data_IF_732875902676
#
_entry.id   IF_732875902676
#
_cell.length_a   1.000
_cell.length_b   1.000
_cell.length_c   1.000
_cell.angle_alpha   90.00
_cell.angle_beta   90.00
_cell.angle_gamma   90.00
#
_symmetry.space_group_name_H-M   'P 1'
#
loop_
_entity.id
_entity.type
_entity.pdbx_description
1 polymer ?
#
# COMPACT_ATOMS: atom_id res chain seq x y z
N UNK A 1 23.07 7.22 -12.11
CA UNK A 1 22.20 8.40 -12.36
C UNK A 1 20.65 8.00 -13.47
N UNK A 2 19.47 8.05 -12.55
CA UNK A 2 18.11 7.57 -13.51
C UNK A 2 18.50 8.57 -14.64
N UNK A 3 18.00 8.34 -15.51
CA UNK A 3 17.67 9.33 -16.71
C UNK A 3 16.14 9.53 -16.78
N UNK A 4 15.58 10.62 -16.02
CA UNK A 4 14.14 11.11 -15.91
C UNK A 4 14.07 11.20 -17.64
N UNK A 5 13.14 10.00 -17.93
CA UNK A 5 13.10 10.56 -19.53
C UNK A 5 11.07 10.77 -19.32
N UNK A 6 10.99 11.87 -19.30
CA UNK A 6 9.75 13.00 -19.66
C UNK A 6 9.11 12.45 -21.42
N UNK A 7 8.17 12.02 -21.22
CA UNK A 7 7.46 12.15 -22.03
C UNK A 7 5.94 12.97 -22.39
N UNK A 8 6.64 13.77 -23.26
CA UNK A 8 5.59 14.99 -23.31
C UNK A 8 4.23 13.96 -24.48
N UNK A 9 2.81 14.18 -23.78
CA UNK A 9 1.83 13.67 -24.77
C UNK A 9 1.12 14.78 -24.74
N UNK A 10 1.04 15.21 -26.50
CA UNK A 10 -0.10 16.16 -26.77
C UNK A 10 -1.30 16.07 -26.90
N UNK A 11 -2.51 16.70 -26.87
CA UNK A 11 -3.98 16.54 -26.86
C UNK A 11 -4.47 17.88 -27.14
N UNK A 12 -4.71 18.27 -28.49
CA UNK A 12 -5.31 19.50 -29.20
C UNK A 12 -4.80 20.40 -28.45
N UNK A 13 -3.35 20.68 -28.96
CA UNK A 13 -2.45 21.81 -28.32
C UNK A 13 -2.23 21.98 -26.91
N UNK A 14 -2.83 21.54 -25.81
CA UNK A 14 -2.10 20.82 -24.54
C UNK A 14 -0.96 20.03 -24.70
N UNK A 15 -0.24 20.61 -23.70
CA UNK A 15 1.26 19.59 -22.84
C UNK A 15 0.49 18.92 -21.96
N UNK A 16 0.45 18.24 -21.82
CA UNK A 16 0.10 17.10 -20.83
C UNK A 16 1.59 16.67 -20.18
N UNK A 17 2.32 16.88 -18.97
CA UNK A 17 3.03 16.11 -18.26
C UNK A 17 2.14 15.04 -17.37
N UNK A 18 2.25 14.19 -17.83
CA UNK A 18 2.04 12.62 -16.98
C UNK A 18 3.28 12.36 -16.39
N UNK A 19 3.34 12.25 -14.80
CA UNK A 19 4.56 12.02 -14.20
C UNK A 19 4.37 10.86 -14.50
N UNK A 20 5.23 9.96 -15.09
CA UNK A 20 5.21 8.24 -14.81
C UNK A 20 6.40 8.27 -14.07
N UNK A 21 6.79 8.03 -12.82
CA UNK A 21 7.88 7.97 -12.08
C UNK A 21 7.91 5.94 -12.46
N UNK A 22 8.63 5.92 -13.31
CA UNK A 22 9.43 4.55 -13.26
C UNK A 22 10.46 3.96 -12.52
N UNK A 23 10.18 3.87 -11.49
CA UNK A 23 11.50 3.58 -10.07
C UNK A 23 11.75 2.06 -10.74
N UNK A 24 13.09 1.85 -11.04
CA UNK A 24 13.85 0.85 -11.52
C UNK A 24 13.73 -0.25 -9.94
N UNK A 25 13.26 -1.59 -10.22
CA UNK A 25 12.85 -2.35 -8.88
C UNK A 25 11.16 -2.38 -8.14
N UNK A 26 10.27 -1.05 -9.43
CA UNK A 26 8.63 -1.57 -9.00
C UNK A 26 8.21 -2.50 -10.24
N UNK A 27 7.75 -3.27 -9.85
CA UNK A 27 7.26 -4.52 -10.57
C UNK A 27 5.61 -4.07 -11.20
N UNK A 28 5.79 -4.82 -12.40
CA UNK A 28 4.24 -3.88 -12.97
C UNK A 28 3.13 -4.80 -12.85
N UNK A 29 1.84 -4.03 -11.85
CA UNK A 29 0.86 -4.64 -11.25
C UNK A 29 1.23 -5.41 -9.85
N UNK A 30 0.72 -4.10 -8.83
CA UNK A 30 -0.38 -4.89 -7.98
C UNK A 30 -0.55 -3.29 -6.69
N UNK A 31 -1.15 -2.44 -6.71
CA UNK A 31 -1.32 -1.47 -5.39
C UNK A 31 -1.39 -2.09 -3.91
N UNK A 32 -0.15 -2.88 -3.69
CA UNK A 32 0.57 -2.68 -2.37
C UNK A 32 0.78 -1.81 -1.12
N UNK A 33 -0.76 -1.74 -0.66
CA UNK A 33 -0.51 -0.44 0.42
C UNK A 33 0.14 -0.98 2.05
N UNK A 34 1.09 -0.60 2.06
CA UNK A 34 1.95 -1.09 3.11
C UNK A 34 1.86 0.40 4.13
N UNK A 35 2.08 0.17 5.39
CA UNK A 35 2.88 0.90 6.00
C UNK A 35 3.65 -0.31 7.03
N UNK A 36 4.88 1.20 7.52
CA UNK A 36 6.15 0.66 8.27
C UNK A 36 6.22 1.13 9.45
N UNK A 37 6.38 0.56 10.84
CA UNK A 37 5.91 0.71 12.33
C UNK A 37 6.96 -0.05 12.77
N UNK A 38 7.55 0.74 13.96
CA UNK A 38 8.33 0.21 14.53
C UNK A 38 9.36 -1.15 13.67
N UNK A 39 10.04 -1.31 12.90
CA UNK A 39 11.18 -1.91 11.82
C UNK A 39 10.03 -3.44 11.31
N UNK A 40 8.64 -3.01 11.66
CA UNK A 40 7.76 -4.40 10.94
C UNK A 40 6.87 -3.79 9.52
N UNK A 41 7.15 -4.27 8.55
CA UNK A 41 6.19 -3.87 7.64
C UNK A 41 4.83 -4.49 7.54
N UNK A 42 3.51 -3.59 7.39
CA UNK A 42 2.22 -4.00 7.14
C UNK A 42 1.50 -3.91 5.98
N UNK A 43 0.87 -4.73 5.39
CA UNK A 43 1.02 -4.85 3.85
C UNK A 43 -0.64 -5.55 3.60
N UNK A 44 -0.91 -4.55 2.68
CA UNK A 44 -2.00 -5.34 1.71
C UNK A 44 -1.58 -6.00 0.72
N UNK A 45 -1.27 -7.21 0.42
CA UNK A 45 -0.55 -8.27 -0.85
C UNK A 45 -2.04 -8.21 -1.95
N UNK A 46 -3.49 -8.01 -1.73
CA UNK A 46 -4.43 -7.93 -2.59
C UNK A 46 -5.08 -6.58 -3.13
N UNK A 47 -5.12 -6.20 -4.18
CA UNK A 47 -5.88 -5.08 -4.63
C UNK A 47 -7.19 -4.89 -4.33
N UNK A 48 -7.93 -5.99 -4.01
CA UNK A 48 -9.16 -6.19 -3.63
C UNK A 48 -9.20 -5.50 -1.89
N UNK A 49 -8.58 -5.99 -1.28
CA UNK A 49 -7.84 -5.89 0.43
C UNK A 49 -9.42 -4.93 1.02
N UNK A 50 -9.29 -3.81 0.52
CA UNK A 50 -10.08 -2.74 0.54
C UNK A 50 -11.57 -2.63 0.57
N UNK A 51 -11.64 -3.38 -0.62
CA UNK A 51 -13.26 -3.55 -1.02
C UNK A 51 -14.12 -4.88 0.13
N UNK A 52 -12.88 -5.43 0.18
CA UNK A 52 -13.74 -6.95 1.19
C UNK A 52 -13.27 -7.14 2.37
N UNK A 53 -12.53 -5.46 2.95
CA UNK A 53 -12.43 -5.31 4.65
C UNK A 53 -13.64 -4.44 4.65
N UNK A 54 -14.57 -3.84 3.42
CA UNK A 54 -15.83 -2.89 3.56
C UNK A 54 -17.03 -4.01 3.89
N UNK A 55 -16.64 -5.14 3.02
CA UNK A 55 -17.75 -6.14 2.53
C UNK A 55 -17.66 -6.73 4.17
N UNK A 56 -17.08 -6.49 5.37
CA UNK A 56 -16.62 -7.44 6.48
C UNK A 56 -16.13 -8.47 6.19
N UNK A 57 -15.47 -8.76 5.75
CA UNK A 57 -14.32 -10.32 5.11
C UNK A 57 -13.30 -10.50 6.34
N UNK A 58 -13.13 -9.54 6.85
CA UNK A 58 -11.98 -9.43 8.36
C UNK A 58 -12.77 -10.14 9.33
N UNK A 59 -14.25 -10.25 9.29
CA UNK A 59 -14.53 -11.20 10.29
C UNK A 59 -15.01 -12.30 9.68
N UNK A 60 -15.54 -12.60 8.45
CA UNK A 60 -16.66 -13.68 7.92
C UNK A 60 -15.13 -14.48 7.61
N UNK A 61 -14.53 -13.97 6.83
CA UNK A 61 -13.12 -14.77 6.52
C UNK A 61 -11.54 -14.18 6.78
N UNK A 62 -11.62 -14.58 8.12
CA UNK A 62 -10.01 -14.14 8.94
C UNK A 62 -8.97 -15.09 8.23
N UNK A 63 -9.14 -16.22 7.62
CA UNK A 63 -8.02 -16.81 7.47
C UNK A 63 -7.38 -16.98 6.29
N UNK A 64 -8.25 -15.93 5.35
CA UNK A 64 -7.90 -15.49 4.19
C UNK A 64 -7.19 -13.95 4.63
N UNK A 65 -8.12 -13.08 5.09
CA UNK A 65 -7.66 -11.60 4.96
C UNK A 65 -6.75 -11.42 5.91
N UNK A 66 -6.49 -12.30 7.29
CA UNK A 66 -5.21 -11.56 8.09
C UNK A 66 -4.04 -11.89 7.39
N UNK A 67 -3.60 -12.87 6.71
CA UNK A 67 -2.30 -12.82 6.01
C UNK A 67 -2.09 -12.11 4.83
N UNK A 68 -3.19 -11.01 4.35
CA UNK A 68 -2.86 -11.12 2.72
C UNK A 68 -3.56 -9.73 3.12
N UNK A 69 -4.41 -9.31 4.09
CA UNK A 69 -5.26 -7.44 4.04
C UNK A 69 -4.95 -7.25 4.92
N UNK A 70 -3.68 -7.11 6.10
CA UNK A 70 -3.40 -6.99 7.21
C UNK A 70 -3.65 -5.15 7.54
N UNK A 71 -3.07 -4.80 6.56
CA UNK A 71 -3.44 -2.94 6.24
C UNK A 71 -5.05 -2.92 6.73
N UNK A 72 -5.38 -3.19 5.73
CA UNK A 72 -7.20 -3.06 5.59
C UNK A 72 -8.19 -3.63 6.58
N UNK A 73 -7.34 -4.95 7.31
CA UNK A 73 -8.23 -5.51 8.03
C UNK A 73 -7.73 -4.98 9.66
N UNK A 74 -6.75 -3.74 9.79
CA UNK A 74 -6.21 -2.95 10.68
C UNK A 74 -5.67 -3.50 11.72
N UNK A 75 -4.98 -5.07 11.52
CA UNK A 75 -4.40 -6.09 12.21
C UNK A 75 -2.76 -5.80 12.28
N UNK A 76 -2.13 -4.52 11.36
CA UNK A 76 -0.91 -3.81 12.08
C UNK A 76 -0.99 -3.82 13.92
N UNK A 77 -0.05 -4.68 14.10
CA UNK A 77 0.78 -4.37 15.69
C UNK A 77 1.19 -3.02 15.25
N UNK A 78 1.47 -2.12 15.16
CA UNK A 78 2.04 -0.66 16.25
C UNK A 78 2.57 -1.43 17.36
N UNK A 79 3.48 -1.74 17.18
CA UNK A 79 4.21 -2.20 18.60
C UNK A 79 3.85 -0.99 18.98
N UNK A 80 2.48 -1.08 20.13
CA UNK A 80 3.28 0.33 21.89
C UNK A 80 4.26 0.53 21.59
N UNK A 81 4.77 1.73 21.81
CA UNK A 81 5.90 2.07 22.66
C UNK A 81 5.34 1.64 23.91
N UNK A 82 5.75 0.85 24.34
CA UNK A 82 5.06 0.29 25.90
C UNK A 82 4.89 1.53 26.42
N UNK A 83 3.95 1.76 26.96
CA UNK A 83 3.58 2.65 27.64
C UNK A 83 4.44 2.32 28.93
N UNK A 84 5.60 3.54 28.86
CA UNK A 84 6.38 3.17 30.50
C UNK A 84 5.69 4.70 31.50
N UNK A 85 4.81 3.66 31.48
CA UNK A 85 4.24 3.84 33.30
C UNK A 85 3.72 3.07 34.01
N UNK A 86 5.51 2.85 34.58
CA UNK A 86 5.77 1.76 35.90
C UNK A 86 6.26 2.44 36.75
N UNK A 87 5.91 3.46 37.50
CA UNK A 87 6.92 4.69 38.55
C UNK A 87 7.85 5.25 38.57
#
# INVERSE_FOLDING_TARGET
TPLCRIRKYRVNSVSIIVEAVHVPGVAPQQFLNCVISGGRSCCDKHRFCAFWARNNECSKNPTWMLPNCQLSCRVCTTDSVATQTLR
#
